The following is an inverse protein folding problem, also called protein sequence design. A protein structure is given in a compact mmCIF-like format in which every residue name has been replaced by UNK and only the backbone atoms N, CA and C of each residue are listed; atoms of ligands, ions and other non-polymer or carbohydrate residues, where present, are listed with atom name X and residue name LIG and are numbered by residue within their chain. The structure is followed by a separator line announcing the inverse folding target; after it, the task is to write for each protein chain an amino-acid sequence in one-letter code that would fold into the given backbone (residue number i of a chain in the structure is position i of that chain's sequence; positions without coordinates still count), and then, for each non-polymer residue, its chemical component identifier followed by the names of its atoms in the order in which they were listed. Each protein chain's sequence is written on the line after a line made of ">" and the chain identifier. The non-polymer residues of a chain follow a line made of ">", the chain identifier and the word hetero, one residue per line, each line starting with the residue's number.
data_IF_950485165358
#
_entry.id   IF_950485165358
#
_cell.length_a   1.000
_cell.length_b   1.000
_cell.length_c   1.000
_cell.angle_alpha   90.00
_cell.angle_beta   90.00
_cell.angle_gamma   90.00
#
_symmetry.space_group_name_H-M   'P 1'
#
loop_
_entity.id
_entity.type
_entity.pdbx_description
1 polymer ?
#
# COMPACT_ATOMS: atom_id res chain seq x y z
N UNK A 1 -7.54 -3.66 16.41
CA UNK A 1 -7.03 -4.37 17.36
C UNK A 1 -7.17 -3.92 18.99
N UNK A 2 -7.93 -4.41 19.94
CA UNK A 2 -7.88 -4.44 21.44
C UNK A 2 -6.42 -4.92 21.90
N UNK A 3 -6.72 -4.06 23.13
CA UNK A 3 -5.54 -4.42 24.57
C UNK A 3 -6.52 -5.16 25.55
N UNK A 4 -5.28 -6.00 25.99
CA UNK A 4 -5.77 -7.38 26.81
C UNK A 4 -5.07 -6.48 28.35
N UNK A 5 -5.73 -6.97 29.48
CA UNK A 5 -5.51 -6.31 30.60
C UNK A 5 -3.89 -6.96 31.67
N UNK A 6 -3.96 -8.23 30.16
CA UNK A 6 -2.20 -9.23 30.38
C UNK A 6 -1.03 -8.14 29.55
N UNK A 7 -1.86 -6.96 29.01
CA UNK A 7 -0.88 -6.22 27.91
C UNK A 7 -0.72 -7.05 26.55
N UNK A 8 -1.64 -8.25 26.17
CA UNK A 8 -1.44 -8.65 24.84
C UNK A 8 -2.08 -7.88 23.77
N UNK A 9 -2.23 -8.34 23.01
CA UNK A 9 -3.62 -7.33 21.89
C UNK A 9 -4.27 -8.98 21.23
N UNK A 10 -5.11 -8.44 20.30
CA UNK A 10 -6.15 -9.15 19.48
C UNK A 10 -6.91 -8.71 18.54
N UNK A 11 -7.75 -8.90 17.79
CA UNK A 11 -8.63 -8.37 16.85
C UNK A 11 -9.64 -7.64 17.58
N UNK A 12 -10.49 -6.71 17.13
CA UNK A 12 -11.30 -5.66 17.56
C UNK A 12 -12.69 -6.22 17.94
N UNK A 13 -13.16 -6.81 17.65
CA UNK A 13 -14.06 -7.40 17.35
C UNK A 13 -14.39 -8.95 17.62
N UNK A 14 -14.36 -9.31 18.76
CA UNK A 14 -14.47 -10.83 18.71
C UNK A 14 -15.29 -12.25 17.78
N UNK A 15 -15.58 -11.57 17.39
CA UNK A 15 -17.23 -12.51 16.06
C UNK A 15 -16.13 -12.44 14.69
N UNK A 16 -15.03 -11.88 14.73
CA UNK A 16 -14.45 -11.57 13.24
C UNK A 16 -13.09 -12.92 14.14
N UNK A 17 -13.71 -14.62 13.74
CA UNK A 17 -13.34 -15.82 13.94
C UNK A 17 -13.58 -16.52 12.61
N UNK A 18 -13.25 -15.58 11.50
CA UNK A 18 -13.78 -16.52 9.76
C UNK A 18 -12.68 -16.93 9.79
N UNK A 19 -12.71 -18.41 9.31
CA UNK A 19 -10.93 -19.60 8.58
C UNK A 19 -10.98 -18.86 7.45
N UNK A 20 -11.79 -18.11 6.79
CA UNK A 20 -11.51 -17.32 5.15
C UNK A 20 -12.29 -16.05 5.59
N UNK A 21 -11.12 -14.91 5.95
CA UNK A 21 -11.53 -13.73 6.46
C UNK A 21 -11.60 -12.76 5.35
N UNK A 22 -10.68 -12.65 4.16
CA UNK A 22 -10.20 -12.00 2.88
C UNK A 22 -12.04 -11.90 2.35
N UNK A 23 -12.04 -10.54 2.61
CA UNK A 23 -13.17 -9.92 2.41
C UNK A 23 -14.18 -9.89 2.59
N UNK A 24 -14.35 -11.00 3.95
CA UNK A 24 -15.58 -10.98 4.39
C UNK A 24 -16.30 -9.72 4.62
N UNK A 25 -17.60 -9.51 4.21
CA UNK A 25 -18.79 -8.14 4.74
C UNK A 25 -18.93 -8.15 6.10
N UNK A 26 -19.03 -9.41 6.84
CA UNK A 26 -19.32 -8.75 8.33
C UNK A 26 -18.29 -8.47 9.02
N UNK A 27 -16.99 -8.82 8.83
CA UNK A 27 -15.94 -7.93 9.33
C UNK A 27 -15.35 -6.60 8.65
N UNK A 28 -16.00 -6.36 7.31
CA UNK A 28 -15.73 -5.47 7.37
C UNK A 28 -16.73 -4.19 7.74
N UNK A 29 -18.23 -4.87 7.77
CA UNK A 29 -19.47 -4.05 8.15
C UNK A 29 -19.30 -3.49 9.88
N UNK A 30 -18.43 -4.75 10.31
CA UNK A 30 -18.25 -4.06 12.14
C UNK A 30 -16.75 -3.32 12.44
N UNK A 31 -16.39 -2.58 10.99
CA UNK A 31 -15.14 -1.78 11.09
C UNK A 31 -15.67 -0.70 10.85
N UNK A 32 -17.25 -0.52 9.51
CA UNK A 32 -17.97 0.74 8.67
C UNK A 32 -17.73 2.35 9.34
N UNK A 33 -17.63 2.44 10.67
CA UNK A 33 -17.38 3.80 10.98
C UNK A 33 -15.96 4.04 11.08
N UNK A 34 -15.51 3.44 11.32
CA UNK A 34 -14.03 3.54 11.27
C UNK A 34 -13.38 4.11 10.19
N UNK A 35 -13.15 2.78 8.95
CA UNK A 35 -13.05 2.58 7.90
C UNK A 35 -13.48 4.20 7.25
N UNK A 36 -14.86 4.66 7.27
CA UNK A 36 -15.37 5.43 6.58
C UNK A 36 -15.23 6.66 7.39
N UNK A 37 -14.99 6.87 8.63
CA UNK A 37 -14.30 7.82 8.97
C UNK A 37 -13.09 8.77 8.13
N UNK A 38 -12.10 7.35 8.01
CA UNK A 38 -10.90 7.54 7.20
C UNK A 38 -11.35 7.96 6.21
N UNK A 39 -11.84 7.33 5.38
CA UNK A 39 -11.88 7.49 3.64
C UNK A 39 -12.26 9.18 3.75
N UNK A 40 -13.39 9.63 4.66
CA UNK A 40 -13.70 10.83 4.30
C UNK A 40 -12.57 11.97 4.95
N UNK A 41 -11.80 11.67 6.01
CA UNK A 41 -10.53 12.37 5.79
C UNK A 41 -9.61 12.32 4.81
N UNK A 42 -9.50 11.33 4.09
CA UNK A 42 -8.75 11.13 2.51
C UNK A 42 -9.19 11.62 1.21
N UNK A 43 -10.81 11.80 0.87
CA UNK A 43 -11.51 12.39 0.27
C UNK A 43 -11.14 14.13 0.49
N UNK A 44 -11.49 14.27 1.96
CA UNK A 44 -11.30 16.05 2.28
C UNK A 44 -10.09 16.55 2.53
N UNK A 45 -9.20 15.76 2.21
CA UNK A 45 -7.50 15.86 1.70
C UNK A 45 -7.15 15.91 -0.06
N UNK A 46 -8.22 15.89 -0.57
CA UNK A 46 -7.82 15.18 -2.21
C UNK A 46 -7.06 14.15 -2.20
N UNK A 47 -6.99 13.08 -2.08
CA UNK A 47 -5.96 11.87 -1.95
C UNK A 47 -6.85 10.64 -2.37
N UNK A 48 -8.42 11.05 -2.76
CA UNK A 48 -9.43 10.50 -3.25
C UNK A 48 -8.86 8.30 -3.18
N UNK A 49 -9.93 8.14 -2.48
CA UNK A 49 -10.09 7.15 -1.93
C UNK A 49 -10.99 5.88 -2.64
N UNK A 50 -9.89 4.58 -2.86
CA UNK A 50 -11.15 4.06 -3.78
C UNK A 50 -11.57 2.64 -3.39
N UNK A 51 -11.22 1.97 -2.35
CA UNK A 51 -11.29 0.85 -1.73
C UNK A 51 -10.80 0.80 -0.43
N UNK A 52 -11.76 -0.13 -0.04
CA UNK A 52 -11.62 -0.40 1.59
C UNK A 52 -12.01 -1.83 1.97
N UNK A 53 -10.95 -2.39 2.29
CA UNK A 53 -11.48 -3.98 2.17
C UNK A 53 -10.79 -4.98 4.17
N UNK A 54 -11.30 -5.81 4.14
CA UNK A 54 -10.67 -6.44 4.98
C UNK A 54 -9.94 -7.77 4.69
N UNK A 55 -8.97 -7.80 5.58
CA UNK A 55 -7.83 -8.56 4.58
C UNK A 55 -7.85 -9.89 5.54
N UNK A 56 -6.83 -10.68 5.00
CA UNK A 56 -6.51 -12.23 4.83
C UNK A 56 -6.07 -12.85 6.79
N UNK A 57 -5.93 -11.76 7.15
CA UNK A 57 -6.24 -11.71 8.96
C UNK A 57 -7.76 -11.29 9.71
N UNK A 58 -8.20 -11.83 10.79
CA UNK A 58 -8.99 -11.82 11.50
C UNK A 58 -8.14 -9.64 12.32
N UNK A 59 -9.26 -9.24 12.01
CA UNK A 59 -8.99 -7.45 12.52
C UNK A 59 -7.68 -7.24 11.31
N UNK A 60 -7.63 -7.24 10.47
CA UNK A 60 -6.69 -6.77 9.28
C UNK A 60 -7.29 -5.96 8.28
N UNK A 61 -7.09 -4.58 7.88
CA UNK A 61 -7.83 -4.12 6.64
C UNK A 61 -6.72 -3.25 5.57
N UNK A 62 -7.49 -3.07 4.52
CA UNK A 62 -6.22 -2.74 3.72
C UNK A 62 -7.65 -1.04 3.44
N UNK A 63 -6.52 0.56 2.91
CA UNK A 63 -7.45 1.34 2.83
C UNK A 63 -6.77 1.67 1.66
N UNK A 64 -7.13 2.16 0.26
CA UNK A 64 -6.25 2.09 -0.90
C UNK A 64 -6.47 3.79 -1.20
N UNK A 65 -5.48 4.73 -1.73
CA UNK A 65 -5.77 6.00 -2.24
C UNK A 65 -5.13 5.86 -3.40
N UNK A 66 -5.99 7.25 -4.22
CA UNK A 66 -5.21 7.78 -5.69
C UNK A 66 -3.92 8.00 -5.29
N UNK A 67 -2.72 8.13 -6.44
CA UNK A 67 -1.28 8.04 -6.12
C UNK A 67 -1.00 9.53 -6.61
N UNK A 68 0.50 10.25 -6.04
CA UNK A 68 1.31 11.35 -6.27
C UNK A 68 2.36 11.10 -6.99
N UNK A 69 3.10 12.12 -7.17
CA UNK A 69 4.27 11.36 -7.51
C UNK A 69 5.42 10.83 -5.68
N UNK A 70 6.27 10.59 -6.41
CA UNK A 70 6.84 9.62 -4.66
C UNK A 70 6.83 10.79 -3.41
N UNK A 71 7.46 11.79 -3.56
CA UNK A 71 7.18 12.87 -2.48
C UNK A 71 6.39 12.70 -1.86
N UNK A 72 4.96 13.23 -3.14
CA UNK A 72 3.70 13.40 -2.34
C UNK A 72 2.83 12.20 -1.60
N UNK A 73 3.16 11.31 -2.23
CA UNK A 73 2.70 9.73 -1.92
C UNK A 73 3.74 9.35 -0.28
N UNK A 74 4.92 9.50 -0.03
CA UNK A 74 5.53 9.36 0.80
C UNK A 74 5.23 9.92 2.22
N UNK A 75 4.69 11.57 2.18
CA UNK A 75 4.70 12.15 3.28
C UNK A 75 2.59 11.76 3.19
N UNK A 76 1.93 11.61 2.64
CA UNK A 76 0.63 11.13 2.58
C UNK A 76 0.59 9.83 3.37
N UNK A 77 1.49 8.60 3.07
CA UNK A 77 2.04 7.03 3.72
C UNK A 77 2.29 7.83 5.58
N UNK A 78 2.90 8.84 5.73
CA UNK A 78 3.14 9.24 7.13
C UNK A 78 1.94 9.93 7.93
N UNK A 79 1.33 10.80 7.23
CA UNK A 79 0.14 11.44 7.60
C UNK A 79 -0.85 10.14 7.52
N UNK A 80 -1.19 9.05 6.75
CA UNK A 80 -1.93 8.01 6.87
C UNK A 80 -1.83 7.16 8.14
N UNK A 81 -0.26 7.17 8.52
CA UNK A 81 -0.62 6.34 9.67
C UNK A 81 -0.68 6.93 10.80
N UNK A 82 -0.22 8.09 11.07
CA UNK A 82 -0.31 9.04 11.99
C UNK A 82 -2.16 9.20 12.56
N UNK A 83 -2.42 9.19 11.22
CA UNK A 83 -3.66 9.96 10.92
C UNK A 83 -4.87 7.85 11.68
N UNK A 84 -4.52 7.03 11.38
CA UNK A 84 -5.23 5.75 11.98
C UNK A 84 -4.66 5.66 12.81
N UNK A 85 -3.08 5.53 13.71
CA UNK A 85 -3.06 5.44 15.26
C UNK A 85 -3.73 6.49 15.66
N UNK A 86 -4.42 7.68 15.40
CA UNK A 86 -4.84 8.78 16.08
C UNK A 86 -6.60 8.77 15.89
N UNK A 87 -6.80 7.66 14.97
CA UNK A 87 -8.38 7.82 15.04
C UNK A 87 -8.86 6.62 16.06
N UNK A 88 -7.78 5.87 15.57
CA UNK A 88 -7.93 4.07 16.51
C UNK A 88 -8.16 4.77 17.83
N UNK A 89 -7.20 5.54 18.41
CA UNK A 89 -7.05 5.67 19.98
C UNK A 89 -8.16 6.46 20.29
N UNK A 90 -8.97 6.95 19.49
CA UNK A 90 -10.27 8.30 20.18
C UNK A 90 -11.36 6.98 20.07
N UNK A 91 -11.37 5.76 19.58
CA UNK A 91 -12.14 4.16 19.75
C UNK A 91 -11.77 3.33 20.99
N UNK A 92 -10.86 3.69 21.70
CA UNK A 92 -9.78 3.05 22.52
C UNK A 92 -9.32 1.46 21.64
N UNK A 93 -9.39 1.74 20.37
CA UNK A 93 -8.45 0.65 19.91
C UNK A 93 -7.08 1.23 19.33
N UNK A 94 -6.76 0.08 18.89
CA UNK A 94 -5.06 0.21 18.08
C UNK A 94 -5.04 -0.60 16.88
N UNK A 95 -4.77 0.75 16.27
CA UNK A 95 -3.74 0.14 14.85
C UNK A 95 -2.57 -0.37 14.72
N UNK A 96 -2.14 -0.85 14.11
CA UNK A 96 -0.64 -1.36 14.40
C UNK A 96 -0.39 -1.58 12.22
N UNK A 97 0.99 -1.53 12.36
CA UNK A 97 1.69 -1.56 10.72
C UNK A 97 2.79 -2.41 11.61
N UNK A 98 2.93 -3.39 12.37
CA UNK A 98 3.97 -3.99 12.25
C UNK A 98 3.75 -5.43 11.59
N UNK A 99 4.40 -6.05 10.87
CA UNK A 99 4.37 -6.37 8.97
C UNK A 99 3.94 -8.33 10.41
N UNK A 100 4.17 -8.75 11.28
CA UNK A 100 3.63 -9.64 11.66
C UNK A 100 3.01 -9.50 13.22
N UNK A 101 1.94 -8.68 13.42
CA UNK A 101 1.30 -8.50 14.86
C UNK A 101 0.79 -9.82 15.65
N UNK A 102 0.64 -11.21 14.88
CA UNK A 102 0.28 -12.42 15.51
C UNK A 102 0.62 -13.39 14.75
N UNK A 103 0.97 -14.53 15.78
CA UNK A 103 2.32 -15.99 14.95
C UNK A 103 1.30 -16.20 13.95
N UNK A 104 0.51 -16.51 14.51
CA UNK A 104 -0.73 -17.61 13.95
C UNK A 104 -1.80 -16.99 12.58
N UNK A 105 -1.76 -15.52 12.20
CA UNK A 105 -2.45 -15.08 11.50
C UNK A 105 -1.37 -14.45 10.13
N UNK A 106 -2.44 -13.79 8.90
CA UNK A 106 -1.23 -13.05 7.98
C UNK A 106 -0.88 -12.18 8.42
N UNK A 107 0.84 -11.62 7.52
CA UNK A 107 1.10 -10.69 8.36
C UNK A 107 0.56 -9.07 7.28
N UNK A 108 0.96 -8.23 7.44
CA UNK A 108 0.70 -6.61 6.88
C UNK A 108 1.80 -6.63 6.29
N UNK A 109 1.75 -6.18 4.61
CA UNK A 109 2.38 -5.93 4.03
C UNK A 109 2.34 -4.47 3.79
N UNK A 110 3.37 -3.90 3.14
CA UNK A 110 3.20 -2.64 2.56
C UNK A 110 3.46 -2.91 0.96
N UNK A 111 2.40 -3.22 -0.22
CA UNK A 111 2.15 -3.40 -1.10
C UNK A 111 2.67 -2.38 -1.83
N UNK A 112 3.16 -2.14 -3.43
CA UNK A 112 3.04 -0.79 -4.32
C UNK A 112 3.10 -0.95 -5.81
N UNK A 113 2.38 -0.52 -6.39
CA UNK A 113 2.73 -0.43 -7.92
C UNK A 113 3.58 0.94 -8.35
N UNK A 114 4.58 0.64 -8.68
CA UNK A 114 5.64 1.65 -9.01
C UNK A 114 5.62 2.18 -10.02
N UNK A 115 5.57 3.27 -10.98
CA UNK A 115 6.27 3.69 -12.58
C UNK A 115 6.83 4.87 -12.60
N UNK A 116 7.22 4.74 -13.70
CA UNK A 116 8.34 6.02 -13.95
C UNK A 116 7.44 6.39 -15.30
N UNK A 117 7.99 7.89 -15.29
CA UNK A 117 7.47 8.91 -16.29
C UNK A 117 8.94 9.68 -16.89
N UNK A 118 8.22 9.73 -17.71
CA UNK A 118 9.46 11.12 -18.93
C UNK A 118 8.78 12.69 -18.18
N UNK A 119 9.77 13.22 -17.39
CA UNK A 119 9.75 14.43 -16.96
C UNK A 119 9.62 15.57 -17.90
N UNK A 120 10.06 15.44 -19.48
CA UNK A 120 9.59 16.45 -20.15
C UNK A 120 8.27 15.69 -21.01
N UNK A 121 8.02 14.37 -21.37
CA UNK A 121 6.82 14.52 -22.25
C UNK A 121 5.55 14.03 -21.49
N UNK A 122 5.60 13.88 -20.10
CA UNK A 122 4.55 12.63 -19.28
C UNK A 122 4.22 11.95 -20.04
N UNK A 123 4.93 10.76 -20.48
CA UNK A 123 4.72 9.60 -21.22
C UNK A 123 5.51 8.79 -19.78
N UNK A 124 4.44 7.69 -19.93
CA UNK A 124 5.10 6.31 -18.97
C UNK A 124 6.16 5.42 -19.08
N UNK A 125 7.10 5.42 -19.01
CA UNK A 125 8.09 4.35 -19.19
C UNK A 125 8.43 3.00 -19.55
N UNK A 126 7.85 2.38 -18.59
CA UNK A 126 7.16 1.12 -18.15
C UNK A 126 6.35 0.59 -19.31
N UNK A 127 5.40 1.70 -19.95
CA UNK A 127 4.57 1.02 -21.15
C UNK A 127 5.32 0.57 -22.18
N UNK A 128 5.65 -0.88 -22.40
CA UNK A 128 5.86 -1.51 -23.54
C UNK A 128 4.56 -1.28 -24.68
N UNK A 129 5.37 -0.03 -25.42
CA UNK A 129 4.41 -0.26 -26.95
C UNK A 129 4.20 -1.78 -27.47
N UNK A 130 3.10 -2.24 -27.40
CA UNK A 130 3.61 -3.30 -28.77
C UNK A 130 3.93 -3.11 -29.61
N UNK A 131 5.06 -3.76 -30.04
CA UNK A 131 4.70 -3.45 -32.07
C UNK A 131 3.72 -3.87 -32.46
N UNK A 132 3.21 -3.44 -33.60
CA UNK A 132 2.33 -4.57 -34.75
C UNK A 132 2.68 -5.88 -34.96
N UNK A 133 1.95 -6.41 -35.34
CA UNK A 133 1.74 -8.17 -35.78
C UNK A 133 2.45 -8.31 -36.64
N UNK A 134 4.06 -8.29 -36.90
CA UNK A 134 5.32 -8.23 -37.72
C UNK A 134 5.61 -9.34 -37.57
N UNK A 135 6.05 -10.27 -38.42
CA UNK A 135 6.85 -11.56 -38.43
C UNK A 135 7.64 -11.77 -37.02
N UNK A 136 7.84 -13.07 -36.22
CA UNK A 136 8.48 -13.07 -35.25
C UNK A 136 9.94 -12.82 -35.61
N UNK A 137 11.09 -11.98 -34.93
CA UNK A 137 11.76 -11.84 -34.98
C UNK A 137 12.80 -13.70 -34.70
N UNK A 138 13.97 -13.67 -35.41
CA UNK A 138 14.26 -14.96 -35.45
C UNK A 138 15.47 -14.59 -33.56
N UNK A 139 15.57 -15.36 -33.20
CA UNK A 139 15.82 -15.42 -31.16
C UNK A 139 16.78 -15.21 -30.93
N UNK A 140 17.45 -13.70 -31.26
CA UNK A 140 18.63 -13.43 -31.13
C UNK A 140 18.38 -12.07 -29.55
N UNK A 141 19.25 -11.96 -28.84
CA UNK A 141 19.20 -11.51 -27.19
C UNK A 141 18.19 -11.18 -26.73
N UNK A 142 17.14 -11.80 -25.45
CA UNK A 142 16.50 -11.01 -25.04
C UNK A 142 16.77 -9.22 -24.51
N UNK A 143 16.02 -8.31 -24.87
CA UNK A 143 16.23 -7.06 -24.71
C UNK A 143 15.77 -7.04 -22.98
N UNK A 144 16.99 -7.41 -22.52
CA UNK A 144 16.70 -6.96 -21.18
C UNK A 144 16.88 -5.09 -21.03
N UNK A 145 15.75 -4.57 -20.90
CA UNK A 145 15.95 -3.11 -19.96
C UNK A 145 16.74 -2.68 -18.98
N UNK A 146 18.26 -2.53 -19.56
CA UNK A 146 19.48 -2.19 -18.64
C UNK A 146 19.11 -1.02 -17.81
N UNK A 147 18.60 -0.58 -16.91
CA UNK A 147 19.09 0.86 -16.17
C UNK A 147 20.45 1.08 -16.14
N UNK A 148 21.03 1.60 -17.00
CA UNK A 148 22.70 2.08 -17.06
C UNK A 148 22.20 3.00 -15.63
N UNK A 149 22.55 2.83 -14.43
CA UNK A 149 23.12 3.91 -13.70
C UNK A 149 24.72 4.38 -14.30
N UNK A 150 24.71 5.32 -14.41
CA UNK A 150 25.58 6.72 -14.74
C UNK A 150 26.65 6.44 -13.70
N UNK A 151 28.38 6.96 -14.19
CA UNK A 151 29.37 6.22 -13.40
C UNK A 151 29.59 6.69 -12.17
N UNK A 152 29.29 5.72 -11.32
CA UNK A 152 29.04 5.54 -9.80
C UNK A 152 30.60 6.24 -9.12
N UNK A 153 30.19 7.12 -7.97
CA UNK A 153 31.42 7.46 -7.13
C UNK A 153 32.18 5.96 -6.35
N UNK A 154 32.82 6.04 -5.57
CA UNK A 154 33.62 4.92 -4.90
C UNK A 154 32.89 4.83 -3.90
N UNK A 155 33.17 3.56 -3.25
CA UNK A 155 32.58 2.53 -2.40
C UNK A 155 32.13 2.57 -1.28
N UNK A 156 31.13 3.36 -0.74
CA UNK A 156 31.14 3.62 0.74
C UNK A 156 30.02 3.20 1.18
N UNK A 157 30.53 1.82 2.23
CA UNK A 157 29.96 0.53 2.75
C UNK A 157 27.95 0.54 3.21
N UNK A 158 27.20 1.49 3.08
CA UNK A 158 26.06 1.78 3.49
C UNK A 158 25.03 0.22 3.09
N UNK A 159 24.80 -0.53 4.02
CA UNK A 159 24.05 -1.82 4.07
C UNK A 159 22.46 -1.15 4.56
N UNK A 160 22.05 -0.46 3.32
CA UNK A 160 20.63 -0.30 3.31
C UNK A 160 19.49 -1.30 3.67
N UNK A 161 18.44 -1.14 4.69
CA UNK A 161 17.54 -1.88 4.84
C UNK A 161 16.66 -2.32 3.99
N UNK A 162 15.79 -3.40 4.02
CA UNK A 162 14.91 -4.16 2.84
C UNK A 162 13.68 -2.87 2.99
N UNK A 163 13.21 -3.43 1.51
CA UNK A 163 11.95 -3.43 1.04
C UNK A 163 10.91 -2.01 1.32
N UNK A 164 11.48 -1.65 0.78
CA UNK A 164 9.59 0.08 1.20
C UNK A 164 9.77 0.50 -0.56
N UNK A 165 8.76 0.35 -0.77
CA UNK A 165 8.20 0.64 -2.27
C UNK A 165 6.85 1.58 -1.90
N UNK A 166 6.63 2.88 -2.79
CA UNK A 166 5.28 3.59 -2.36
C UNK A 166 4.72 3.63 -3.77
N UNK A 167 3.49 3.48 -4.06
CA UNK A 167 2.05 3.54 -5.06
C UNK A 167 2.32 4.68 -5.78
N UNK A 168 3.16 4.63 -6.75
CA UNK A 168 3.27 6.28 -7.67
C UNK A 168 2.52 5.37 -9.23
N UNK A 169 0.96 5.27 -9.07
CA UNK A 169 -0.11 5.50 -9.86
C UNK A 169 -1.97 8.03 -10.39
N UNK A 170 -0.70 9.45 -10.45
CA UNK A 170 -1.40 10.45 -11.40
C UNK A 170 -2.37 10.43 -12.09
N UNK A 171 -3.95 10.14 -12.80
CA UNK A 171 -4.31 10.41 -13.39
C UNK A 171 -4.89 12.38 -13.60
N UNK A 172 -4.93 12.84 -14.76
CA UNK A 172 -5.44 14.31 -14.55
C UNK A 172 -6.56 14.19 -14.18
N UNK A 173 -6.57 16.00 -13.74
CA UNK A 173 -8.20 16.06 -13.77
C UNK A 173 -8.70 16.53 -14.52
N UNK A 174 -9.87 16.55 -15.52
CA UNK A 174 -10.73 17.06 -16.68
C UNK A 174 -10.41 18.76 -16.98
#
# INVERSE_FOLDING_TARGET
>A
MAREADGSLRPADERDTSALPCYDARGLTTALDHLTTVSRHMDAMGWGNYANDHEDANGQFEQNFQYADALTTSDRLIVLRLMLHTLARRQDLYATFMPKPFADKTGNGLHTHLSLWSAGTDEPLFLRRRRPAGPRPQRTGLPVHRWDSGPRPGPERGRLPDGQFVQAHRRRPA
#
